data_IF_220278818853
#
_entry.id   IF_220278818853
#
_cell.length_a   1.000
_cell.length_b   1.000
_cell.length_c   1.000
_cell.angle_alpha   90.00
_cell.angle_beta   90.00
_cell.angle_gamma   90.00
#
_symmetry.space_group_name_H-M   'P 1'
#
loop_
_entity.id
_entity.type
_entity.pdbx_description
1 polymer ?
#
# COMPACT_ATOMS: atom_id res chain seq x y z
N UNK A 1 -32.75 -2.45 -6.71
CA UNK A 1 -32.65 -3.20 -4.93
C UNK A 1 -31.69 -2.36 -4.19
N UNK A 2 -31.83 -2.90 -3.52
CA UNK A 2 -31.08 -1.64 -2.17
C UNK A 2 -29.84 -2.86 -2.12
N UNK A 3 -28.90 -2.09 -2.31
CA UNK A 3 -27.60 -2.74 -1.91
C UNK A 3 -27.56 -2.90 -0.44
N UNK A 4 -26.68 -3.72 0.07
CA UNK A 4 -26.59 -4.62 0.98
C UNK A 4 -25.61 -3.84 1.86
N UNK A 5 -25.41 -3.60 3.22
CA UNK A 5 -24.30 -3.02 4.25
C UNK A 5 -23.02 -4.29 3.70
N UNK A 6 -22.22 -3.36 3.51
CA UNK A 6 -21.26 -4.28 3.58
C UNK A 6 -19.84 -3.53 4.10
N UNK A 7 -19.18 -4.25 5.25
CA UNK A 7 -18.36 -4.07 5.90
C UNK A 7 -17.02 -5.06 5.80
N UNK A 8 -16.84 -5.51 4.49
CA UNK A 8 -15.52 -6.49 4.57
C UNK A 8 -14.38 -5.10 4.26
N UNK A 9 -13.43 -5.66 4.79
CA UNK A 9 -12.53 -4.67 4.76
C UNK A 9 -11.69 -5.28 3.68
N UNK A 10 -11.64 -5.93 2.38
CA UNK A 10 -11.46 -5.54 1.18
C UNK A 10 -10.91 -6.68 0.27
N UNK A 11 -12.06 -7.51 -0.77
CA UNK A 11 -12.45 -5.89 -1.46
C UNK A 11 -13.27 -5.26 -0.45
N UNK A 12 -13.57 -3.96 -0.48
CA UNK A 12 -14.18 -3.56 0.33
C UNK A 12 -15.88 -2.76 -0.38
N UNK A 13 -16.81 -2.16 0.07
CA UNK A 13 -17.74 -1.11 -0.89
C UNK A 13 -17.31 0.10 -1.15
N UNK A 14 -17.51 -0.07 -2.82
CA UNK A 14 -17.23 1.03 -3.60
C UNK A 14 -18.05 2.31 -3.28
N UNK A 15 -17.82 3.92 -3.60
CA UNK A 15 -19.33 4.35 -3.97
C UNK A 15 -19.78 4.15 -4.82
N UNK A 16 -21.45 4.67 -4.52
CA UNK A 16 -22.58 4.52 -5.37
C UNK A 16 -22.17 4.66 -7.18
N UNK A 17 -21.38 6.21 -6.64
CA UNK A 17 -21.67 7.19 -7.95
C UNK A 17 -20.38 6.51 -8.85
N UNK A 18 -19.46 5.93 -8.02
CA UNK A 18 -18.34 5.48 -8.87
C UNK A 18 -18.86 4.10 -9.91
N UNK A 19 -20.02 3.11 -9.21
CA UNK A 19 -19.99 2.39 -9.76
C UNK A 19 -20.66 2.13 -11.02
N UNK A 20 -22.20 3.35 -10.10
CA UNK A 20 -23.09 3.61 -12.12
C UNK A 20 -22.15 4.39 -12.71
N UNK A 21 -20.92 5.20 -12.99
CA UNK A 21 -20.11 6.12 -13.51
C UNK A 21 -19.65 4.83 -14.61
N UNK A 22 -19.13 3.43 -13.75
CA UNK A 22 -18.24 2.61 -14.17
C UNK A 22 -18.91 1.86 -15.43
N UNK A 23 -20.72 1.46 -14.74
CA UNK A 23 -21.03 1.21 -15.58
C UNK A 23 -21.94 1.68 -16.82
N UNK A 24 -22.18 3.01 -16.59
CA UNK A 24 -22.53 4.20 -17.62
C UNK A 24 -21.60 3.43 -18.58
N UNK A 25 -20.15 4.40 -18.70
CA UNK A 25 -19.02 4.17 -19.67
C UNK A 25 -18.57 2.41 -19.88
N UNK A 26 -18.83 1.63 -19.64
CA UNK A 26 -18.56 0.10 -19.46
C UNK A 26 -18.34 0.00 -21.14
N UNK A 27 -19.40 0.20 -22.24
CA UNK A 27 -19.50 -0.15 -23.39
C UNK A 27 -19.05 1.17 -24.26
N UNK A 28 -18.76 2.54 -23.95
CA UNK A 28 -18.35 3.50 -24.57
C UNK A 28 -17.95 4.33 -23.69
N UNK A 29 -16.70 4.82 -23.37
CA UNK A 29 -16.13 5.58 -22.11
C UNK A 29 -15.73 6.83 -23.02
N UNK A 30 -16.57 7.27 -22.33
CA UNK A 30 -16.81 9.04 -22.52
C UNK A 30 -16.89 9.29 -24.40
N UNK A 31 -17.97 8.65 -24.71
CA UNK A 31 -18.32 7.94 -25.56
C UNK A 31 -17.42 7.89 -26.96
N UNK A 32 -16.37 7.01 -26.42
CA UNK A 32 -15.29 6.85 -27.42
C UNK A 32 -15.42 5.60 -28.54
N UNK A 33 -16.87 5.12 -28.24
CA UNK A 33 -17.11 3.83 -28.72
C UNK A 33 -16.56 2.65 -28.43
N UNK A 34 -16.24 2.31 -27.48
CA UNK A 34 -15.12 1.51 -26.97
C UNK A 34 -14.91 1.68 -25.26
N UNK A 35 -15.00 0.22 -24.58
CA UNK A 35 -14.61 0.19 -23.08
C UNK A 35 -12.64 0.81 -23.26
N UNK A 36 -13.22 1.27 -21.93
CA UNK A 36 -11.38 1.41 -21.48
C UNK A 36 -10.57 0.57 -21.17
N UNK A 37 -10.90 -0.80 -21.12
CA UNK A 37 -10.48 -2.59 -21.12
C UNK A 37 -9.96 -2.60 -22.54
N UNK A 38 -10.45 -2.12 -23.39
CA UNK A 38 -9.94 -2.19 -24.83
C UNK A 38 -9.29 -1.39 -25.07
N UNK A 39 -9.13 -0.23 -24.51
CA UNK A 39 -8.42 0.79 -25.63
C UNK A 39 -6.51 0.86 -24.58
N UNK A 40 -6.13 0.35 -25.99
CA UNK A 40 -4.35 0.87 -25.44
C UNK A 40 -4.06 2.07 -24.99
N UNK A 41 -2.70 1.25 -24.07
CA UNK A 41 -2.41 2.17 -23.21
C UNK A 41 -1.62 3.16 -23.73
N UNK A 42 -1.39 3.31 -24.74
CA UNK A 42 -0.64 4.51 -25.84
C UNK A 42 -1.53 5.31 -26.36
N UNK A 43 -2.75 4.77 -26.30
CA UNK A 43 -3.84 6.10 -26.74
C UNK A 43 -3.60 7.37 -26.22
N UNK A 44 -4.19 8.56 -26.36
CA UNK A 44 -4.15 10.19 -25.72
C UNK A 44 -5.29 9.50 -24.57
N UNK A 45 -6.42 8.79 -25.00
CA UNK A 45 -7.64 8.64 -23.85
C UNK A 45 -7.22 7.90 -22.28
N UNK A 46 -6.57 7.15 -23.33
CA UNK A 46 -6.40 6.31 -21.81
C UNK A 46 -4.96 6.69 -20.92
N UNK A 47 -4.13 7.84 -21.85
CA UNK A 47 -2.98 8.26 -20.77
C UNK A 47 -3.66 9.52 -20.00
N UNK A 48 -4.85 10.07 -20.55
CA UNK A 48 -5.76 11.67 -19.69
C UNK A 48 -5.97 10.40 -18.55
N UNK A 49 -6.63 9.32 -18.54
CA UNK A 49 -7.12 8.65 -16.50
C UNK A 49 -6.11 8.26 -16.23
N UNK A 50 -4.98 8.01 -16.73
CA UNK A 50 -3.80 7.85 -15.93
C UNK A 50 -3.09 8.82 -15.41
N UNK A 51 -2.80 9.85 -15.73
CA UNK A 51 -2.13 11.14 -15.41
C UNK A 51 -3.26 11.53 -14.53
N UNK A 52 -4.11 11.43 -14.93
CA UNK A 52 -5.30 11.88 -13.79
C UNK A 52 -5.51 11.24 -12.47
N UNK A 53 -5.46 10.13 -12.56
CA UNK A 53 -5.34 9.23 -11.50
C UNK A 53 -4.08 9.70 -10.79
N UNK A 54 -2.92 9.85 -10.92
CA UNK A 54 -1.68 9.96 -10.60
C UNK A 54 -1.85 11.59 -10.43
N UNK A 55 -2.84 12.52 -10.22
CA UNK A 55 -2.41 14.07 -10.08
C UNK A 55 -2.99 13.38 -8.86
N UNK A 56 -4.72 12.91 -9.08
CA UNK A 56 -5.61 12.87 -7.79
C UNK A 56 -4.75 12.06 -6.10
N UNK A 57 -4.33 10.88 -6.67
CA UNK A 57 -3.01 11.01 -5.45
C UNK A 57 -2.03 11.50 -5.15
N UNK A 58 -1.51 12.67 -5.92
CA UNK A 58 -0.27 13.70 -5.25
C UNK A 58 -1.46 14.51 -4.80
N UNK A 59 -2.08 14.95 -5.06
CA UNK A 59 -3.21 16.16 -4.40
C UNK A 59 -3.77 15.68 -2.88
N UNK A 60 -4.38 14.27 -3.10
CA UNK A 60 -4.77 13.59 -1.79
C UNK A 60 -3.91 13.29 -0.84
N UNK A 61 -2.02 13.13 -0.97
CA UNK A 61 -1.99 12.51 -0.25
C UNK A 61 -0.43 13.80 0.24
N UNK A 62 -0.84 14.91 -0.72
CA UNK A 62 0.46 16.10 -0.71
C UNK A 62 1.59 15.73 -1.07
N UNK A 63 1.68 14.35 -1.91
CA UNK A 63 2.98 14.01 -2.56
C UNK A 63 3.81 14.50 -3.06
N UNK A 64 4.94 15.27 -2.63
CA UNK A 64 6.19 15.60 -3.28
C UNK A 64 6.78 15.38 -4.31
N UNK A 65 7.17 16.24 -5.19
CA UNK A 65 7.88 16.07 -6.66
C UNK A 65 8.99 15.04 -6.34
N UNK A 66 9.48 15.03 -5.61
CA UNK A 66 10.97 14.06 -5.32
C UNK A 66 10.38 12.65 -5.24
N UNK A 67 8.38 12.20 -4.91
CA UNK A 67 8.21 10.71 -5.14
C UNK A 67 8.04 10.65 -6.15
N UNK A 68 8.06 9.51 -6.76
CA UNK A 68 7.38 8.85 -7.82
C UNK A 68 6.03 7.67 -7.52
N UNK A 69 4.54 7.87 -8.28
CA UNK A 69 3.78 7.44 -7.88
C UNK A 69 3.28 6.23 -9.17
N UNK A 70 3.76 5.11 -8.80
CA UNK A 70 3.79 3.98 -9.81
C UNK A 70 2.53 3.29 -9.20
N UNK A 71 1.71 3.17 -10.85
CA UNK A 71 0.73 2.12 -10.58
C UNK A 71 1.21 0.85 -11.41
N UNK A 72 1.01 -0.40 -10.39
CA UNK A 72 1.58 -1.73 -10.34
C UNK A 72 0.47 -2.20 -10.66
N UNK A 73 0.54 -3.92 -11.09
CA UNK A 73 0.11 -5.03 -11.11
C UNK A 73 0.56 -6.02 -9.65
N UNK A 74 -0.07 -6.87 -9.42
CA UNK A 74 0.53 -8.15 -8.36
C UNK A 74 -0.10 -7.90 -7.07
N UNK A 75 -0.65 -6.59 -6.66
CA UNK A 75 -1.12 -6.40 -5.04
C UNK A 75 0.01 -6.25 -4.69
N UNK A 76 -0.46 -6.07 -2.51
CA UNK A 76 0.38 -6.13 -2.05
C UNK A 76 1.32 -6.91 -1.73
N UNK A 77 0.70 -8.44 -1.76
CA UNK A 77 1.54 -9.08 -1.51
C UNK A 77 2.51 -9.97 -2.77
N UNK A 78 2.79 -9.05 -3.41
CA UNK A 78 3.51 -8.87 -4.85
C UNK A 78 4.73 -7.85 -4.35
N UNK A 79 4.43 -6.62 -3.96
CA UNK A 79 5.43 -6.16 -3.16
C UNK A 79 5.97 -6.66 -1.74
N UNK A 80 5.39 -7.52 -1.32
CA UNK A 80 6.73 -8.27 -0.38
C UNK A 80 7.74 -8.98 -0.58
N UNK A 81 7.86 -9.22 -1.82
CA UNK A 81 9.16 -9.61 -2.84
C UNK A 81 9.78 -8.22 -3.52
N UNK A 82 8.92 -7.21 -3.75
CA UNK A 82 9.59 -6.34 -5.25
C UNK A 82 10.27 -5.29 -4.13
N UNK A 83 10.07 -4.89 -3.01
CA UNK A 83 10.41 -4.40 -1.77
C UNK A 83 12.32 -4.93 -1.79
N UNK A 84 12.40 -5.95 -1.11
CA UNK A 84 13.54 -6.66 -1.33
C UNK A 84 14.60 -7.27 -2.29
N UNK A 85 13.92 -6.99 -3.19
CA UNK A 85 14.60 -7.65 -4.61
C UNK A 85 14.93 -6.00 -5.27
N UNK A 86 14.45 -4.73 -4.51
CA UNK A 86 14.73 -3.81 -5.16
C UNK A 86 16.06 -2.74 -3.90
N UNK A 87 15.43 -3.04 -2.56
CA UNK A 87 16.09 -2.04 -2.08
C UNK A 87 17.16 -3.14 -1.17
N UNK A 88 16.81 -4.15 -0.63
CA UNK A 88 17.50 -4.94 0.28
C UNK A 88 18.98 -5.25 -0.48
N UNK A 89 19.92 -4.81 0.18
CA UNK A 89 21.59 -5.48 -0.03
C UNK A 89 22.45 -5.79 0.70
N UNK A 90 22.42 -5.13 2.15
CA UNK A 90 22.77 -5.61 3.49
C UNK A 90 22.60 -6.33 4.33
N UNK A 91 20.92 -5.96 4.57
CA UNK A 91 20.17 -6.03 5.97
C UNK A 91 18.94 -5.04 5.60
N UNK A 92 18.01 -5.33 6.42
CA UNK A 92 16.96 -4.96 6.83
C UNK A 92 15.83 -5.26 7.75
N UNK A 93 15.48 -4.40 8.62
CA UNK A 93 14.29 -4.66 9.77
C UNK A 93 13.46 -4.62 9.81
N UNK A 94 12.56 -5.37 9.75
CA UNK A 94 11.19 -5.51 10.26
C UNK A 94 10.54 -6.12 11.40
N UNK A 95 9.49 -5.17 11.28
CA UNK A 95 8.06 -5.10 12.71
C UNK A 95 6.83 -6.24 12.56
N UNK A 96 7.22 -6.91 12.82
CA UNK A 96 5.79 -8.04 12.94
C UNK A 96 4.99 -8.01 14.06
N UNK A 97 4.04 -7.03 13.09
CA UNK A 97 2.89 -6.48 14.00
C UNK A 97 1.25 -7.29 13.66
N UNK A 98 1.59 -8.46 12.43
CA UNK A 98 0.61 -9.12 12.19
C UNK A 98 0.78 -9.83 10.75
N UNK A 99 -0.41 -10.58 10.61
CA UNK A 99 0.26 -11.37 9.75
C UNK A 99 0.82 -11.26 8.15
N UNK A 100 0.24 -10.02 7.71
CA UNK A 100 0.93 -9.61 6.40
C UNK A 100 2.15 -8.87 6.94
N UNK A 101 2.67 -8.35 8.07
CA UNK A 101 3.76 -7.89 8.02
C UNK A 101 4.84 -9.29 8.17
N UNK A 102 4.24 -10.09 9.11
CA UNK A 102 5.22 -11.45 9.27
C UNK A 102 5.11 -11.97 7.57
N UNK A 103 4.26 -12.36 6.96
CA UNK A 103 4.27 -12.32 4.93
C UNK A 103 5.52 -11.81 4.71
N UNK A 104 5.94 -10.21 4.78
CA UNK A 104 6.67 -9.73 4.01
C UNK A 104 7.97 -10.00 4.92
N UNK A 105 8.08 -9.87 5.86
CA UNK A 105 9.34 -10.73 6.21
C UNK A 105 9.91 -11.91 6.03
N UNK A 106 8.90 -12.84 6.08
CA UNK A 106 9.67 -14.38 5.39
C UNK A 106 9.60 -14.16 3.94
N UNK A 107 8.92 -13.51 3.25
CA UNK A 107 9.49 -13.36 1.89
C UNK A 107 10.89 -12.61 1.43
N UNK A 108 10.87 -12.05 2.52
CA UNK A 108 12.28 -10.74 2.41
C UNK A 108 13.37 -11.83 2.69
N UNK A 109 13.36 -12.83 3.42
CA UNK A 109 14.53 -13.58 3.74
C UNK A 109 15.07 -14.72 2.93
N UNK A 110 14.16 -14.86 1.81
CA UNK A 110 14.44 -14.97 0.53
C UNK A 110 15.58 -14.65 -0.74
N UNK A 111 15.59 -12.94 -0.50
CA UNK A 111 16.43 -12.02 -1.21
C UNK A 111 17.54 -12.01 -0.20
N UNK A 112 17.39 -11.80 1.32
CA UNK A 112 19.08 -11.91 2.30
C UNK A 112 18.86 -11.30 3.06
N UNK A 113 19.21 -10.78 4.10
CA UNK A 113 19.40 -10.90 5.32
C UNK A 113 18.25 -9.70 5.91
N UNK A 114 17.29 -10.06 6.32
CA UNK A 114 15.89 -9.87 7.14
C UNK A 114 15.77 -10.41 8.41
N UNK A 115 15.61 -9.20 8.97
CA UNK A 115 15.57 -9.67 11.08
C UNK A 115 14.02 -8.74 11.34
N UNK A 116 13.85 -9.68 12.48
CA UNK A 116 12.27 -9.02 13.37
C UNK A 116 13.22 -8.01 14.35
N UNK A 117 13.02 -6.77 14.74
CA UNK A 117 13.38 -5.92 15.46
C UNK A 117 12.37 -5.90 16.85
N UNK A 118 10.99 -5.99 16.24
CA UNK A 118 9.99 -5.85 17.64
C UNK A 118 8.84 -7.15 17.18
N UNK A 119 8.30 -7.44 17.83
CA UNK A 119 6.97 -8.29 17.49
C UNK A 119 6.22 -8.39 18.61
N UNK A 120 4.79 -8.72 18.46
CA UNK A 120 3.88 -8.94 19.17
C UNK A 120 2.87 -10.31 18.96
N UNK A 121 4.15 -11.40 18.17
CA UNK A 121 3.37 -12.53 17.97
C UNK A 121 2.92 -13.31 19.28
N UNK A 122 3.58 -13.43 20.24
CA UNK A 122 3.34 -13.80 21.53
C UNK A 122 2.07 -13.62 22.31
N UNK A 123 1.67 -12.10 21.46
CA UNK A 123 0.46 -11.76 22.07
C UNK A 123 -0.79 -11.98 21.23
N UNK A 124 -0.72 -12.73 19.65
CA UNK A 124 -1.39 -12.88 18.92
C UNK A 124 -1.78 -12.08 18.32
N UNK A 125 -1.08 -10.79 18.43
CA UNK A 125 -0.97 -9.35 17.53
C UNK A 125 -2.12 -8.80 18.60
N UNK A 126 -2.14 -8.59 19.34
CA UNK A 126 -3.66 -8.06 20.21
C UNK A 126 -3.30 -6.78 20.27
N UNK A 127 -1.90 -6.25 20.07
CA UNK A 127 -1.40 -4.48 20.09
C UNK A 127 -0.08 -4.36 18.85
N UNK A 128 0.21 -3.26 18.45
CA UNK A 128 1.26 -2.70 17.67
C UNK A 128 3.01 -3.09 18.78
N UNK A 129 3.54 -3.65 18.34
CA UNK A 129 5.00 -3.72 19.37
C UNK A 129 5.34 -2.81 19.50
N UNK A 130 5.70 -2.11 20.57
CA UNK A 130 6.42 -0.80 20.65
C UNK A 130 8.21 -1.29 19.90
N UNK A 131 8.81 -0.59 19.05
CA UNK A 131 10.09 -0.44 18.70
C UNK A 131 10.88 0.26 19.18
N UNK A 132 11.80 0.07 19.97
CA UNK A 132 12.83 0.48 20.64
C UNK A 132 13.98 0.85 19.15
N UNK A 133 13.95 2.70 19.25
CA UNK A 133 15.26 2.71 18.45
C UNK A 133 16.42 2.14 18.24
N UNK A 134 16.62 2.08 19.63
CA UNK A 134 18.15 0.87 19.95
C UNK A 134 18.35 -0.50 19.09
N UNK A 135 17.13 -0.86 18.68
CA UNK A 135 17.07 -2.18 17.99
C UNK A 135 17.24 -1.97 16.86
N UNK A 136 16.87 -0.95 15.82
CA UNK A 136 17.13 -0.44 14.60
C UNK A 136 18.66 -0.19 14.35
N UNK A 137 18.94 -1.22 13.35
CA UNK A 137 19.97 -1.21 12.49
C UNK A 137 20.48 0.28 11.90
N UNK A 138 21.79 1.30 12.11
CA UNK A 138 21.82 2.46 11.62
C UNK A 138 22.02 2.15 10.04
N UNK A 139 22.87 1.11 9.91
CA UNK A 139 23.41 0.54 8.20
C UNK A 139 22.49 -0.39 7.71
N UNK A 140 21.15 -0.63 8.30
CA UNK A 140 20.35 -1.07 7.42
C UNK A 140 19.66 -0.69 5.94
N UNK A 141 19.19 -1.16 5.26
CA UNK A 141 18.62 -0.59 3.92
C UNK A 141 17.17 0.16 3.93
N UNK A 142 16.36 -0.69 5.05
CA UNK A 142 15.44 0.15 5.18
C UNK A 142 14.85 -0.50 6.70
N UNK A 143 13.42 -0.06 7.20
CA UNK A 143 13.29 -0.59 8.26
C UNK A 143 11.35 -0.85 7.16
N UNK A 144 10.93 -1.90 7.74
CA UNK A 144 9.24 -2.14 7.30
C UNK A 144 8.60 -2.36 8.23
N UNK A 145 7.60 -1.91 7.88
CA UNK A 145 5.76 -2.02 8.73
C UNK A 145 4.81 -2.12 8.33
N UNK A 146 3.47 -2.90 8.50
CA UNK A 146 2.03 -2.39 8.55
C UNK A 146 1.61 -1.75 9.00
N UNK A 147 1.30 -0.57 8.53
CA UNK A 147 0.47 0.30 9.24
C UNK A 147 -0.83 0.21 10.25
N UNK A 148 -1.55 -0.60 9.11
CA UNK A 148 -2.34 -1.33 9.51
C UNK A 148 -2.71 -2.56 9.50
N UNK A 149 -2.99 -3.07 10.69
CA UNK A 149 -3.07 -4.75 10.59
C UNK A 149 -4.68 -5.12 10.77
N UNK A 150 -4.81 -5.35 9.43
CA UNK A 150 -6.44 -5.50 8.66
C UNK A 150 -6.95 -6.84 9.85
N UNK A 151 -6.64 -7.92 9.63
CA UNK A 151 -7.26 -8.78 10.74
C UNK A 151 -7.07 -8.53 12.13
N UNK A 152 -6.27 -7.73 12.57
CA UNK A 152 -6.39 -7.70 14.08
C UNK A 152 -6.67 -6.63 14.73
N UNK A 153 -7.19 -5.98 13.48
CA UNK A 153 -7.51 -4.27 13.67
C UNK A 153 -6.75 -3.57 14.60
N UNK A 154 -5.43 -3.77 14.64
CA UNK A 154 -4.74 -3.25 15.20
C UNK A 154 -3.50 -2.05 14.30
N UNK A 155 -3.11 -0.88 14.84
CA UNK A 155 -2.07 0.11 13.64
C UNK A 155 -1.19 0.81 14.86
N UNK A 156 -0.62 1.24 13.89
CA UNK A 156 0.09 2.50 14.35
C UNK A 156 -0.37 3.43 14.87
N UNK A 157 -0.08 4.41 15.85
CA UNK A 157 -1.10 5.98 15.48
C UNK A 157 0.21 6.36 16.33
N UNK A 158 2.05 5.65 16.16
CA UNK A 158 2.89 6.96 16.11
C UNK A 158 3.89 6.09 15.07
N UNK A 159 5.02 6.40 14.12
CA UNK A 159 5.59 5.93 13.12
C UNK A 159 6.86 5.72 14.33
N UNK A 160 7.60 4.34 14.15
CA UNK A 160 8.96 4.31 14.43
C UNK A 160 9.72 5.42 14.42
N UNK A 161 10.99 5.70 15.16
CA UNK A 161 12.15 6.89 14.64
C UNK A 161 13.04 6.24 14.75
N UNK A 162 13.12 6.01 13.07
CA UNK A 162 14.10 5.31 12.34
C UNK A 162 15.46 5.99 12.03
N UNK A 163 15.27 7.25 12.65
CA UNK A 163 16.55 8.54 12.39
C UNK A 163 16.82 8.57 10.50
N UNK A 164 18.39 7.91 10.33
CA UNK A 164 17.98 7.89 8.75
C UNK A 164 18.07 6.67 7.66
N UNK A 165 17.92 5.47 8.44
CA UNK A 165 17.25 4.50 7.85
C UNK A 165 15.44 4.92 7.66
N UNK A 166 15.51 4.37 5.98
CA UNK A 166 14.08 4.42 4.95
C UNK A 166 13.55 3.56 5.78
N UNK A 167 11.73 4.16 5.92
CA UNK A 167 10.95 3.49 6.25
C UNK A 167 9.96 2.99 5.08
N UNK A 168 10.09 1.68 4.85
CA UNK A 168 8.85 1.22 3.98
C UNK A 168 7.47 0.82 4.57
N UNK A 169 6.84 1.18 4.17
CA UNK A 169 5.53 0.74 4.99
C UNK A 169 3.85 -0.01 3.98
N UNK A 170 3.65 -0.59 4.16
CA UNK A 170 2.15 -1.53 3.66
C UNK A 170 1.19 -0.53 4.34
N UNK A 171 0.59 0.01 3.46
CA UNK A 171 -0.45 0.71 3.64
C UNK A 171 -1.83 0.45 3.17
N UNK A 172 -1.68 -0.60 2.82
CA UNK A 172 -3.01 -1.40 1.58
C UNK A 172 -4.29 -1.40 2.73
N UNK A 173 -4.52 -1.22 3.84
CA UNK A 173 -6.15 -0.93 4.49
C UNK A 173 -6.26 0.30 4.99
N UNK A 174 -5.13 0.96 5.52
CA UNK A 174 -5.37 2.71 5.82
C UNK A 174 -4.95 3.81 4.88
N UNK A 175 -4.61 3.06 4.05
CA UNK A 175 -4.11 4.70 2.67
C UNK A 175 -5.43 5.60 2.65
N UNK A 176 -5.23 6.76 2.16
CA UNK A 176 -6.01 7.69 2.14
C UNK A 176 -7.11 7.72 3.52
N UNK A 177 -7.04 6.76 4.51
CA UNK A 177 -8.22 7.14 5.73
C UNK A 177 -7.99 8.33 6.51
N UNK A 178 -6.64 8.72 6.72
CA UNK A 178 -5.85 9.75 7.63
C UNK A 178 -4.97 10.61 6.77
N UNK A 179 -4.78 11.86 7.08
CA UNK A 179 -3.45 12.34 6.10
C UNK A 179 -2.12 11.78 7.17
N UNK A 180 -1.04 11.63 6.22
CA UNK A 180 0.45 11.30 6.30
C UNK A 180 1.21 12.05 6.16
N UNK A 181 2.24 12.41 6.73
CA UNK A 181 3.57 12.80 5.83
C UNK A 181 3.95 12.47 4.85
N UNK A 182 4.25 11.92 3.66
CA UNK A 182 4.80 11.49 2.70
C UNK A 182 6.17 11.33 2.93
N UNK A 183 6.66 12.53 3.38
CA UNK A 183 8.35 12.72 3.51
C UNK A 183 9.07 11.67 4.54
N UNK A 184 8.33 11.04 5.68
CA UNK A 184 8.24 10.37 6.42
C UNK A 184 8.32 9.18 6.39
N UNK A 185 8.24 8.50 5.06
CA UNK A 185 8.71 7.25 4.33
C UNK A 185 9.67 7.20 3.24
N UNK A 186 10.03 6.52 3.02
CA UNK A 186 10.91 5.68 2.28
C UNK A 186 10.69 5.23 0.74
N UNK A 187 9.26 4.22 1.20
CA UNK A 187 8.20 3.70 0.13
C UNK A 187 7.13 3.37 1.10
N UNK A 188 5.89 3.81 0.05
CA UNK A 188 4.53 3.53 0.66
C UNK A 188 4.02 2.35 -0.51
N UNK A 189 3.75 1.64 0.29
CA UNK A 189 2.74 1.00 -0.75
C UNK A 189 1.61 0.56 -0.71
N UNK A 190 0.04 0.41 -1.42
CA UNK A 190 -1.16 -0.45 -0.99
C UNK A 190 -1.95 -1.37 -2.22
N UNK A 191 -2.09 -1.93 -1.70
CA UNK A 191 -3.07 -3.21 -2.40
C UNK A 191 -4.49 -2.04 -3.06
N UNK A 192 -5.31 -1.94 -3.91
CA UNK A 192 -6.40 -0.74 -4.11
C UNK A 192 -7.59 -1.16 -3.37
N UNK A 193 -7.65 -2.15 -3.46
CA UNK A 193 -9.20 -3.21 -3.13
C UNK A 193 -9.17 -3.15 -1.73
N UNK A 194 -8.69 -2.18 -0.77
CA UNK A 194 -9.21 -1.55 0.55
C UNK A 194 -10.02 -0.66 0.82
N UNK A 195 -9.12 0.63 0.53
CA UNK A 195 -9.15 1.85 0.51
C UNK A 195 -9.24 2.68 -0.49
N UNK A 196 -8.82 2.28 -2.08
CA UNK A 196 -8.51 2.85 -2.72
C UNK A 196 -9.59 2.83 -4.33
N UNK A 197 -9.95 1.51 -4.46
CA UNK A 197 -10.85 1.08 -5.16
C UNK A 197 -10.75 -0.38 -5.83
N UNK A 198 -11.13 -0.57 -7.06
CA UNK A 198 -12.03 -1.92 -6.70
C UNK A 198 -9.79 -2.61 -7.20
N UNK A 199 -10.19 -4.37 -7.01
CA UNK A 199 -9.18 -4.70 -7.02
C UNK A 199 -8.47 -4.72 -8.41
N UNK A 200 -7.04 -5.37 -8.18
CA UNK A 200 -6.51 -5.00 -9.60
C UNK A 200 -5.26 -4.03 -9.80
N UNK A 201 -5.23 -3.31 -8.74
CA UNK A 201 -4.06 -2.51 -8.65
C UNK A 201 -3.40 -2.16 -7.64
N UNK A 202 -1.80 -1.68 -7.87
CA UNK A 202 -1.03 -1.66 -6.98
C UNK A 202 -0.29 -0.28 -6.69
N UNK A 203 -0.87 0.68 -6.01
CA UNK A 203 0.37 1.93 -5.66
C UNK A 203 1.42 1.96 -5.04
#
# INVERSE_FOLDING_TARGET
MSRVYNFAAGPAMMPEEALERAAAEMLSCRGAGMSVMEMSHRSAMYQEIFDRTVRLLRELMEIPDEYEVLLLQGGATGQFAAVPMNLLKTGADYVDSGNFAHGAFVEAQKYGNARVIASSREESYARVPDVDAGAIDPDADYVYITTNNTIYGTRFTRLPDCGKVPLVADMSSNILSEPYDVRDFGVIFAGAQKNIGPAGLTV
#
